data_IF_658208829102
#
_entry.id   IF_658208829102
#
_cell.length_a   1.000
_cell.length_b   1.000
_cell.length_c   1.000
_cell.angle_alpha   90.00
_cell.angle_beta   90.00
_cell.angle_gamma   90.00
#
_symmetry.space_group_name_H-M   'P 1'
#
loop_
_entity.id
_entity.type
_entity.pdbx_description
1 polymer ?
#
# COMPACT_ATOMS: atom_id res chain seq x y z
N UNK A 1 22.17 49.16 24.64
CA UNK A 1 21.59 48.11 24.56
C UNK A 1 20.38 47.23 24.53
N UNK A 2 19.18 48.36 25.30
CA UNK A 2 18.12 47.65 24.92
C UNK A 2 17.54 47.69 23.41
N UNK A 3 17.74 47.85 22.58
CA UNK A 3 17.05 47.50 21.16
C UNK A 3 17.74 46.65 20.50
N UNK A 4 19.08 46.12 20.65
CA UNK A 4 19.50 44.68 20.56
C UNK A 4 18.83 43.96 21.08
N UNK A 5 18.57 44.43 22.43
CA UNK A 5 17.54 42.50 22.93
C UNK A 5 16.49 42.54 22.64
N UNK A 6 15.34 43.48 22.04
CA UNK A 6 14.19 43.61 21.41
C UNK A 6 14.17 43.44 20.11
N UNK A 7 15.56 43.33 18.80
CA UNK A 7 15.56 42.44 18.08
C UNK A 7 16.37 41.43 17.95
N UNK A 8 17.06 40.87 18.90
CA UNK A 8 17.24 39.64 19.08
C UNK A 8 15.56 38.71 19.78
N UNK A 9 14.54 39.83 20.35
CA UNK A 9 13.56 39.05 20.48
C UNK A 9 12.92 38.91 19.46
N UNK A 10 12.91 39.81 18.20
CA UNK A 10 12.03 40.20 17.17
C UNK A 10 12.06 38.42 15.73
N UNK A 11 13.24 37.99 16.01
CA UNK A 11 14.16 36.98 15.18
C UNK A 11 13.54 35.61 15.92
N UNK A 12 13.13 35.17 17.04
CA UNK A 12 12.49 34.11 17.32
C UNK A 12 10.97 33.85 17.15
N UNK A 13 10.32 34.57 16.81
CA UNK A 13 9.11 34.75 16.41
C UNK A 13 8.98 34.84 14.88
N UNK A 14 9.79 34.87 13.96
CA UNK A 14 9.68 34.81 13.00
C UNK A 14 10.45 33.35 12.34
N UNK A 15 10.15 32.45 13.33
CA UNK A 15 10.27 30.71 13.35
C UNK A 15 8.86 30.47 13.07
N UNK A 16 8.83 30.93 11.14
CA UNK A 16 7.78 30.30 10.82
C UNK A 16 7.76 28.58 10.43
N UNK A 17 6.79 27.80 11.38
CA UNK A 17 6.55 26.57 11.02
C UNK A 17 6.26 26.56 9.13
N UNK A 18 7.31 26.40 8.45
CA UNK A 18 6.58 25.60 7.43
C UNK A 18 6.25 24.39 7.43
N UNK A 19 5.19 24.39 7.27
CA UNK A 19 4.78 22.86 7.21
C UNK A 19 5.38 22.07 6.41
N UNK A 20 5.95 21.28 7.32
CA UNK A 20 6.94 20.26 5.79
C UNK A 20 6.04 19.21 5.40
N UNK A 21 5.58 19.62 3.80
CA UNK A 21 4.42 19.18 3.37
C UNK A 21 5.55 17.26 3.17
N UNK A 22 5.05 16.63 3.53
CA UNK A 22 6.04 15.53 3.38
C UNK A 22 5.64 15.23 1.61
N UNK A 23 7.13 14.61 1.37
CA UNK A 23 7.14 14.03 0.10
C UNK A 23 5.93 12.34 -0.03
N UNK A 24 5.21 12.56 -0.97
CA UNK A 24 4.34 11.44 -1.24
C UNK A 24 4.15 11.66 -2.77
N UNK A 25 3.52 10.15 -3.04
CA UNK A 25 3.29 9.36 -4.24
C UNK A 25 2.42 8.59 -3.96
N UNK A 26 2.18 7.67 -4.78
CA UNK A 26 1.17 6.31 -4.78
C UNK A 26 1.29 4.98 -5.46
N UNK A 27 0.95 4.01 -4.98
CA UNK A 27 0.83 2.90 -5.66
C UNK A 27 -0.27 2.66 -6.52
N UNK A 28 -0.07 2.29 -7.67
CA UNK A 28 -1.06 1.64 -8.91
C UNK A 28 -1.56 0.02 -8.55
N UNK A 29 -2.31 -0.44 -8.70
CA UNK A 29 -2.39 -1.67 -7.97
C UNK A 29 -3.71 -2.24 -9.19
N UNK A 30 -3.93 -1.90 -10.64
CA UNK A 30 -4.62 -2.32 -11.52
C UNK A 30 -4.05 -2.98 -12.52
N UNK A 31 -4.23 -3.93 -13.39
CA UNK A 31 -4.05 -4.64 -14.47
C UNK A 31 -3.54 -3.68 -15.90
N UNK A 32 -4.80 -2.69 -15.99
CA UNK A 32 -4.83 -1.99 -17.12
C UNK A 32 -3.97 -0.63 -16.46
N UNK A 33 -3.03 -0.19 -17.63
CA UNK A 33 -2.80 0.69 -16.72
C UNK A 33 -3.49 2.45 -17.65
N UNK A 34 -4.00 2.73 -16.69
CA UNK A 34 -4.89 3.97 -17.36
C UNK A 34 -5.03 5.15 -16.60
N UNK A 35 -6.01 6.47 -16.76
CA UNK A 35 -5.30 7.37 -15.56
C UNK A 35 -6.87 8.52 -16.03
N UNK A 36 -7.83 8.28 -15.03
CA UNK A 36 -8.97 9.32 -15.27
C UNK A 36 -8.73 10.67 -15.05
N UNK A 37 -9.24 12.12 -15.08
CA UNK A 37 -9.03 13.04 -15.27
C UNK A 37 -8.47 13.35 -13.46
N UNK A 38 -9.50 12.87 -12.67
CA UNK A 38 -8.62 13.07 -11.28
C UNK A 38 -7.49 12.64 -10.21
N UNK A 39 -7.19 10.78 -11.35
CA UNK A 39 -6.31 10.36 -11.64
C UNK A 39 -5.05 10.85 -11.66
N UNK A 40 -5.04 11.61 -12.62
CA UNK A 40 -4.21 12.13 -13.00
C UNK A 40 -4.01 13.91 -12.43
N UNK A 41 -4.25 14.35 -12.30
CA UNK A 41 -4.41 15.66 -11.36
C UNK A 41 -3.82 15.24 -10.05
N UNK A 42 -4.02 13.71 -9.36
CA UNK A 42 -3.95 13.78 -8.43
C UNK A 42 -2.67 13.52 -8.48
N UNK A 43 -1.73 12.58 -8.66
CA UNK A 43 -0.74 12.00 -9.58
C UNK A 43 0.25 13.12 -9.90
N UNK A 44 -0.27 14.29 -10.64
CA UNK A 44 0.51 15.44 -11.11
C UNK A 44 0.66 16.63 -9.52
N UNK A 45 -0.27 16.27 -9.05
CA UNK A 45 -0.17 16.85 -8.06
C UNK A 45 1.06 16.17 -6.75
N UNK A 46 1.57 14.90 -6.60
CA UNK A 46 2.73 14.42 -6.07
C UNK A 46 4.00 14.93 -6.01
N UNK A 47 4.80 14.70 -4.58
CA UNK A 47 5.76 15.81 -4.34
C UNK A 47 6.93 14.63 -5.05
N UNK A 48 6.48 13.60 -4.99
CA UNK A 48 8.41 12.72 -6.19
C UNK A 48 7.68 12.42 -7.28
N UNK A 49 8.57 12.14 -8.21
CA UNK A 49 8.90 11.86 -9.55
C UNK A 49 8.28 10.58 -9.69
N UNK A 50 7.91 9.47 -9.24
CA UNK A 50 7.44 7.90 -8.98
C UNK A 50 6.43 7.91 -9.10
N UNK A 51 5.53 6.56 -9.89
CA UNK A 51 4.55 5.78 -9.56
C UNK A 51 4.99 4.78 -9.48
N UNK A 52 4.80 4.03 -8.25
CA UNK A 52 4.92 2.56 -8.36
C UNK A 52 3.46 2.16 -8.55
N UNK A 53 3.84 1.05 -9.92
CA UNK A 53 2.82 0.14 -10.41
C UNK A 53 3.20 -1.30 -10.48
N UNK A 54 2.19 -1.84 -10.08
CA UNK A 54 2.07 -3.34 -9.87
C UNK A 54 2.09 -4.23 -11.17
N UNK A 55 3.42 -4.21 -11.86
CA UNK A 55 3.36 -4.79 -13.65
C UNK A 55 2.94 -5.99 -13.32
N UNK A 56 2.92 -7.46 -12.89
CA UNK A 56 2.31 -8.77 -12.59
C UNK A 56 2.42 -9.53 -11.26
N UNK A 57 1.49 -10.77 -10.70
CA UNK A 57 2.12 -11.23 -10.06
C UNK A 57 2.37 -12.32 -10.25
N UNK A 58 2.99 -13.06 -9.45
CA UNK A 58 3.87 -14.53 -9.90
C UNK A 58 3.12 -15.54 -8.80
N UNK A 59 2.95 -16.82 -9.35
CA UNK A 59 2.34 -17.40 -8.48
C UNK A 59 2.74 -18.85 -8.75
N UNK A 60 2.39 -19.69 -8.02
CA UNK A 60 2.95 -21.27 -8.14
C UNK A 60 1.79 -22.10 -8.47
N UNK A 61 1.23 -22.56 -9.46
CA UNK A 61 0.13 -23.15 -9.77
C UNK A 61 1.02 -24.40 -10.08
N UNK A 62 0.19 -26.10 -9.86
CA UNK A 62 0.36 -27.06 -9.59
C UNK A 62 2.32 -27.77 -10.23
N UNK A 63 2.85 -26.65 -9.33
CA UNK A 63 4.61 -26.93 -9.26
C UNK A 63 5.13 -26.03 -10.38
N UNK A 64 4.11 -24.96 -11.00
CA UNK A 64 5.03 -24.58 -12.11
C UNK A 64 4.96 -23.10 -11.85
N UNK A 65 6.01 -22.09 -12.06
CA UNK A 65 5.75 -20.62 -11.79
C UNK A 65 4.93 -19.95 -13.21
N UNK A 66 3.74 -19.40 -12.59
CA UNK A 66 2.85 -18.37 -13.42
C UNK A 66 2.76 -16.97 -13.15
N UNK A 67 3.15 -16.21 -14.13
CA UNK A 67 2.79 -14.46 -14.12
C UNK A 67 1.08 -14.39 -14.48
N UNK A 68 0.64 -13.69 -13.33
CA UNK A 68 -0.75 -13.39 -13.71
C UNK A 68 -1.27 -12.08 -13.42
N UNK A 69 -2.20 -11.88 -14.45
CA UNK A 69 -2.74 -10.53 -14.07
C UNK A 69 -1.67 -9.60 -14.50
N UNK A 70 -0.97 -9.65 -15.68
CA UNK A 70 0.05 -8.90 -16.65
C UNK A 70 -0.19 -7.12 -16.94
N UNK A 71 0.58 -6.46 -16.59
CA UNK A 71 -0.05 -5.45 -17.17
C UNK A 71 -0.36 -5.07 -18.63
N UNK A 72 -0.74 -3.97 -18.75
CA UNK A 72 -1.54 -3.67 -20.13
C UNK A 72 -0.93 -1.60 -20.15
N UNK A 73 -1.11 -1.39 -21.03
CA UNK A 73 -1.22 0.28 -21.06
C UNK A 73 -2.23 0.29 -22.21
N UNK A 74 -3.11 1.44 -21.32
CA UNK A 74 -4.35 1.96 -22.23
C UNK A 74 -3.41 2.87 -22.96
N UNK A 75 -4.52 3.78 -24.15
CA UNK A 75 -4.20 4.97 -24.79
C UNK A 75 -4.23 6.44 -23.84
N UNK A 76 -4.87 5.97 -22.69
CA UNK A 76 -5.07 7.34 -22.13
C UNK A 76 -4.14 7.71 -21.05
N UNK A 77 -3.28 6.40 -20.71
CA UNK A 77 -2.39 6.88 -19.51
C UNK A 77 -0.87 7.44 -20.61
N UNK A 78 -1.21 8.49 -19.47
CA UNK A 78 -0.03 9.45 -19.93
C UNK A 78 0.96 10.21 -18.59
N UNK A 79 1.50 10.18 -18.11
CA UNK A 79 2.34 10.69 -16.85
C UNK A 79 3.51 11.51 -16.72
N UNK A 80 4.34 12.38 -16.34
CA UNK A 80 5.30 12.69 -16.11
C UNK A 80 6.71 11.98 -15.32
N UNK A 81 5.84 11.40 -14.21
CA UNK A 81 6.25 10.39 -13.77
C UNK A 81 7.28 9.18 -13.78
N UNK A 82 8.13 8.67 -13.55
CA UNK A 82 8.80 7.74 -14.01
C UNK A 82 8.32 6.42 -12.86
N UNK A 83 7.82 5.13 -13.67
CA UNK A 83 7.43 4.11 -13.07
C UNK A 83 8.70 3.47 -12.51
N UNK A 84 8.34 2.55 -11.29
CA UNK A 84 8.87 1.71 -10.63
C UNK A 84 7.98 0.76 -10.57
N UNK A 85 8.68 -0.25 -11.01
CA UNK A 85 8.14 -2.31 -11.46
C UNK A 85 7.55 -2.87 -9.81
N UNK A 86 6.61 -2.58 -9.62
CA UNK A 86 5.93 -3.49 -8.56
C UNK A 86 5.78 -4.87 -9.28
N UNK A 87 6.48 -6.18 -8.06
CA UNK A 87 6.09 -7.69 -8.84
C UNK A 87 5.48 -8.17 -7.55
N UNK A 88 4.55 -8.96 -6.86
CA UNK A 88 3.27 -9.32 -6.26
C UNK A 88 4.30 -10.51 -6.37
N UNK A 89 4.05 -11.41 -5.15
CA UNK A 89 4.66 -12.66 -5.27
C UNK A 89 3.84 -13.60 -4.29
N UNK A 90 3.41 -14.33 -4.82
CA UNK A 90 2.88 -14.98 -3.27
C UNK A 90 3.56 -16.07 -2.34
N UNK A 91 3.40 -15.84 -1.10
CA UNK A 91 4.51 -16.40 -0.94
C UNK A 91 4.10 -18.13 -0.27
N UNK A 92 3.81 -18.85 -1.17
CA UNK A 92 3.98 -20.10 -1.80
C UNK A 92 4.48 -20.86 -2.94
N UNK A 93 5.53 -19.45 -3.56
CA UNK A 93 6.11 -19.89 -3.94
C UNK A 93 7.50 -20.06 -3.69
N UNK A 94 7.75 -19.78 -2.56
CA UNK A 94 8.95 -20.22 -1.86
C UNK A 94 8.75 -21.00 -1.13
N UNK A 95 7.62 -21.68 -1.01
CA UNK A 95 7.63 -23.05 -0.50
C UNK A 95 8.08 -24.02 -1.18
N UNK A 96 9.09 -24.36 -0.31
CA UNK A 96 10.37 -26.15 -1.16
C UNK A 96 10.69 -25.83 -2.50
N UNK A 97 11.36 -24.24 -2.45
CA UNK A 97 11.68 -24.09 -4.10
C UNK A 97 13.28 -24.38 -4.03
N UNK A 98 13.77 -24.79 -4.98
CA UNK A 98 14.97 -25.46 -5.44
C UNK A 98 16.13 -23.86 -5.78
N UNK A 99 17.39 -24.09 -5.40
CA UNK A 99 18.39 -23.14 -5.76
C UNK A 99 18.40 -22.82 -7.70
N UNK A 100 18.26 -23.37 -8.07
CA UNK A 100 17.47 -23.03 -9.85
C UNK A 100 16.71 -22.78 -9.94
N UNK A 101 15.21 -23.37 -9.34
CA UNK A 101 14.09 -22.65 -9.41
C UNK A 101 14.41 -21.30 -8.96
N UNK A 102 15.14 -20.74 -7.99
CA UNK A 102 15.53 -19.04 -7.42
C UNK A 102 15.75 -18.83 -8.68
N UNK A 103 16.88 -19.20 -9.45
CA UNK A 103 17.78 -18.63 -10.48
C UNK A 103 16.79 -18.40 -11.53
N UNK A 104 16.12 -19.48 -11.83
CA UNK A 104 15.00 -19.70 -13.37
C UNK A 104 14.11 -18.63 -13.53
N UNK A 105 13.99 -18.37 -11.58
CA UNK A 105 12.35 -17.29 -11.60
C UNK A 105 12.98 -16.06 -11.24
N UNK A 106 13.94 -15.40 -11.02
CA UNK A 106 14.42 -13.92 -11.14
C UNK A 106 15.08 -14.02 -12.71
N UNK A 107 15.42 -14.99 -13.29
CA UNK A 107 16.00 -14.40 -14.91
C UNK A 107 14.20 -14.47 -15.60
N UNK A 108 13.57 -14.88 -15.27
CA UNK A 108 12.20 -14.68 -15.79
C UNK A 108 11.62 -13.59 -15.15
N UNK A 109 11.27 -13.03 -14.19
CA UNK A 109 10.79 -12.03 -13.69
C UNK A 109 11.33 -11.19 -14.19
N UNK A 110 12.90 -10.63 -14.18
CA UNK A 110 13.27 -9.10 -15.02
C UNK A 110 13.24 -9.91 -16.60
N UNK A 111 13.26 -10.54 -17.15
CA UNK A 111 12.92 -10.65 -18.38
C UNK A 111 11.32 -10.08 -18.94
N UNK A 112 10.47 -10.60 -18.09
CA UNK A 112 8.96 -10.14 -18.29
C UNK A 112 9.06 -8.44 -17.98
N UNK A 113 9.82 -8.22 -17.07
CA UNK A 113 9.58 -6.62 -16.61
C UNK A 113 10.33 -5.71 -17.89
N UNK A 114 11.16 -6.22 -17.87
CA UNK A 114 12.10 -5.79 -19.44
C UNK A 114 10.86 -6.02 -20.75
N UNK A 115 10.77 -7.16 -20.75
CA UNK A 115 9.34 -6.86 -21.96
C UNK A 115 8.44 -6.05 -22.02
N UNK A 116 8.13 -5.65 -20.93
CA UNK A 116 6.91 -5.04 -20.41
C UNK A 116 7.18 -3.34 -20.97
N UNK A 117 8.00 -3.08 -20.18
CA UNK A 117 9.11 -1.88 -20.09
C UNK A 117 8.77 -1.75 -21.63
N UNK A 118 9.43 -2.44 -22.46
CA UNK A 118 9.76 -1.98 -24.08
C UNK A 118 8.49 -2.13 -24.99
N UNK A 119 7.32 -3.12 -24.30
CA UNK A 119 6.19 -3.04 -25.50
C UNK A 119 5.10 -2.11 -24.88
N UNK A 120 4.99 -1.92 -23.69
CA UNK A 120 4.22 -0.40 -23.06
C UNK A 120 4.88 1.28 -23.60
N UNK A 121 5.98 1.01 -23.89
CA UNK A 121 6.96 2.60 -23.71
C UNK A 121 7.04 3.06 -22.63
N UNK A 122 7.14 2.95 -21.79
CA UNK A 122 7.46 3.05 -19.93
C UNK A 122 8.54 3.31 -20.21
N UNK A 123 8.56 4.83 -19.32
CA UNK A 123 9.54 5.08 -18.82
C UNK A 123 9.91 4.79 -17.15
N UNK A 124 11.29 4.12 -17.03
CA UNK A 124 10.92 3.29 -15.39
C UNK A 124 12.31 4.26 -14.33
N UNK A 125 12.35 4.16 -13.46
CA UNK A 125 13.30 4.33 -12.47
C UNK A 125 14.12 3.41 -12.39
N UNK A 126 15.26 3.40 -11.34
CA UNK A 126 16.30 1.95 -11.35
C UNK A 126 15.91 1.03 -10.14
N UNK A 127 14.75 1.07 -10.09
CA UNK A 127 14.51 0.20 -8.55
C UNK A 127 13.18 -0.66 -9.28
N UNK A 128 13.13 -2.03 -8.77
CA UNK A 128 12.36 -3.21 -8.54
C UNK A 128 11.84 -2.85 -7.43
N UNK A 129 10.79 -3.15 -6.70
CA UNK A 129 9.97 -3.52 -5.99
C UNK A 129 9.66 -4.68 -5.85
N UNK A 130 9.73 -5.69 -4.80
CA UNK A 130 9.33 -6.96 -4.79
C UNK A 130 8.34 -7.11 -4.05
N UNK A 131 6.88 -7.32 -3.60
CA UNK A 131 5.70 -7.08 -2.61
C UNK A 131 5.52 -8.89 -2.28
N UNK A 132 5.85 -9.21 -0.90
CA UNK A 132 5.56 -10.82 -0.63
C UNK A 132 5.41 -10.77 0.65
N UNK A 133 4.86 -11.39 1.33
CA UNK A 133 4.44 -11.69 2.54
C UNK A 133 5.31 -12.89 2.96
N UNK A 134 6.21 -12.73 2.82
CA UNK A 134 7.15 -14.06 3.57
C UNK A 134 7.00 -14.39 4.89
N UNK A 135 7.27 -15.98 5.23
CA UNK A 135 6.90 -16.30 6.83
C UNK A 135 8.49 -16.34 7.12
N UNK A 136 8.21 -17.09 8.02
CA UNK A 136 9.52 -17.56 9.14
C UNK A 136 9.97 -18.93 8.20
N UNK A 137 9.12 -19.70 8.15
CA UNK A 137 9.45 -20.88 6.87
C UNK A 137 10.05 -20.22 5.37
N UNK A 138 9.61 -19.55 5.07
CA UNK A 138 10.31 -18.48 3.29
C UNK A 138 11.02 -17.74 3.29
N UNK A 139 11.51 -17.07 4.06
CA UNK A 139 12.15 -16.08 4.64
C UNK A 139 13.90 -16.57 4.00
N UNK A 140 14.15 -17.81 3.99
CA UNK A 140 15.42 -17.77 3.57
C UNK A 140 15.56 -17.42 2.10
N UNK A 141 14.84 -18.85 1.34
CA UNK A 141 14.56 -18.82 0.25
C UNK A 141 13.88 -17.34 -0.57
N UNK A 142 13.00 -16.71 0.01
CA UNK A 142 13.07 -15.24 -0.14
C UNK A 142 14.26 -14.69 -0.46
N UNK A 143 14.56 -14.07 0.49
CA UNK A 143 16.11 -13.40 0.53
C UNK A 143 17.28 -13.80 -0.14
N UNK A 144 17.70 -15.29 -0.65
CA UNK A 144 18.27 -15.88 -1.51
C UNK A 144 17.50 -15.35 -3.25
N UNK A 145 16.46 -15.27 -3.00
CA UNK A 145 16.02 -14.73 -4.68
C UNK A 145 16.05 -13.06 -4.45
N UNK A 146 15.76 -12.59 -3.38
CA UNK A 146 16.27 -10.72 -3.37
C UNK A 146 17.57 -11.00 -3.97
N UNK A 147 18.55 -10.93 -3.57
CA UNK A 147 19.83 -11.36 -3.90
C UNK A 147 20.29 -11.71 -5.49
N UNK A 148 19.15 -12.79 -5.91
CA UNK A 148 19.46 -13.13 -7.03
C UNK A 148 19.19 -12.06 -8.28
N UNK A 149 17.83 -11.58 -8.19
CA UNK A 149 17.51 -10.86 -8.72
C UNK A 149 18.25 -8.99 -8.55
N UNK A 150 18.68 -8.93 -7.50
CA UNK A 150 19.51 -7.83 -7.45
C UNK A 150 20.64 -8.36 -8.54
N UNK A 151 21.42 -8.97 -8.32
CA UNK A 151 22.59 -9.95 -9.47
C UNK A 151 22.40 -9.55 -10.83
N UNK A 152 21.58 -10.12 -10.85
CA UNK A 152 20.70 -10.32 -12.65
C UNK A 152 20.57 -9.37 -13.24
N UNK A 153 19.56 -8.28 -12.54
CA UNK A 153 18.94 -7.25 -13.39
C UNK A 153 19.80 -5.89 -12.91
N UNK A 154 20.93 -6.22 -12.25
CA UNK A 154 21.62 -4.53 -11.65
C UNK A 154 21.03 -2.97 -11.26
N UNK A 155 19.42 -3.97 -10.81
CA UNK A 155 18.71 -2.48 -10.27
C UNK A 155 18.92 -2.55 -8.91
N UNK A 156 18.39 -1.31 -8.32
CA UNK A 156 18.05 -1.43 -6.77
C UNK A 156 16.83 -2.62 -7.00
N UNK A 157 16.88 -3.30 -5.83
CA UNK A 157 16.02 -4.45 -4.96
C UNK A 157 14.96 -3.66 -4.05
N UNK A 158 14.09 -3.63 -3.50
CA UNK A 158 13.59 -2.99 -2.39
C UNK A 158 12.24 -3.84 -2.46
N UNK A 159 11.56 -4.17 -1.25
CA UNK A 159 10.26 -4.84 -0.78
C UNK A 159 9.58 -4.12 0.51
N UNK A 160 8.53 -4.67 -0.01
CA UNK A 160 7.60 -4.44 1.28
C UNK A 160 7.84 -4.93 2.65
N UNK A 161 7.59 -4.38 3.58
CA UNK A 161 7.88 -4.67 4.78
C UNK A 161 6.18 -4.79 5.57
N UNK A 162 6.07 -5.95 5.97
CA UNK A 162 4.73 -6.05 7.12
C UNK A 162 5.28 -5.77 8.95
N UNK A 163 3.80 -4.79 9.26
CA UNK A 163 3.88 -4.74 10.83
C UNK A 163 4.51 -5.84 11.91
N UNK A 164 4.28 -6.81 11.38
CA UNK A 164 4.20 -8.11 12.48
C UNK A 164 5.73 -8.69 11.74
N UNK A 165 6.48 -8.67 10.71
CA UNK A 165 7.93 -8.60 10.38
C UNK A 165 8.92 -7.64 11.26
N UNK A 166 8.31 -6.38 11.75
CA UNK A 166 9.11 -5.50 12.08
C UNK A 166 9.13 -5.71 13.56
N UNK A 167 7.95 -6.17 14.57
CA UNK A 167 7.63 -6.26 15.53
C UNK A 167 8.49 -7.83 15.62
N UNK A 168 8.24 -8.96 14.79
CA UNK A 168 9.00 -9.80 15.39
C UNK A 168 9.99 -10.43 14.17
N UNK A 169 11.12 -9.40 14.05
CA UNK A 169 11.90 -9.34 13.26
C UNK A 169 13.35 -10.94 13.92
N UNK A 170 13.49 -10.84 14.71
CA UNK A 170 14.43 -11.69 14.98
C UNK A 170 13.72 -13.73 14.34
N UNK A 171 12.39 -13.87 14.41
CA UNK A 171 12.07 -14.86 13.91
C UNK A 171 11.56 -14.38 12.46
N UNK A 172 11.37 -13.66 11.53
CA UNK A 172 10.92 -12.91 10.73
C UNK A 172 12.29 -12.86 10.04
N UNK A 173 13.62 -12.68 10.24
CA UNK A 173 14.11 -12.33 9.49
C UNK A 173 14.31 -10.84 9.15
N UNK A 174 15.81 -10.22 8.49
CA UNK A 174 15.67 -9.09 7.78
C UNK A 174 16.00 -9.24 6.27
N UNK A 175 15.20 -8.54 5.00
CA UNK A 175 15.60 -8.86 3.92
C UNK A 175 16.98 -8.38 3.62
N UNK A 176 17.63 -8.72 2.67
CA UNK A 176 19.11 -8.33 2.13
C UNK A 176 18.74 -7.12 1.45
N UNK A 177 18.03 -6.20 1.59
CA UNK A 177 17.60 -4.57 0.81
C UNK A 177 18.42 -3.64 1.49
N UNK A 178 18.61 -2.75 0.43
CA UNK A 178 19.49 -1.51 1.50
C UNK A 178 17.66 -0.68 1.87
N UNK A 179 16.48 -0.38 1.18
CA UNK A 179 15.54 -0.12 1.54
C UNK A 179 14.57 -0.43 1.49
N UNK A 180 13.27 -0.19 2.41
CA UNK A 180 11.79 -1.10 2.32
C UNK A 180 10.52 -0.17 2.69
N UNK A 181 9.45 -0.62 2.43
CA UNK A 181 8.56 -0.25 2.19
C UNK A 181 7.38 -0.87 3.40
N UNK A 182 7.37 0.07 4.43
CA UNK A 182 6.40 -0.45 5.65
C UNK A 182 5.18 -0.13 5.30
N UNK A 183 4.32 -1.57 5.00
CA UNK A 183 2.84 -1.48 5.00
C UNK A 183 2.34 -0.93 6.12
N UNK A 184 1.60 0.15 6.41
CA UNK A 184 0.98 0.89 7.62
C UNK A 184 -0.47 0.78 7.45
N UNK A 185 -0.84 -0.62 6.89
CA UNK A 185 -2.13 -1.27 6.67
C UNK A 185 -2.51 -2.45 6.75
N UNK A 186 -3.62 -3.19 6.87
CA UNK A 186 -4.41 -4.79 7.02
C UNK A 186 -3.83 -4.79 8.30
N UNK A 187 -4.49 -4.34 9.18
CA UNK A 187 -3.99 -4.52 10.68
C UNK A 187 -4.51 -6.11 11.19
N UNK A 188 -5.26 -6.11 10.58
CA UNK A 188 -6.35 -7.91 11.34
C UNK A 188 -7.28 -7.96 9.58
N UNK A 189 -7.44 -9.11 9.54
CA UNK A 189 -8.21 -9.65 8.80
C UNK A 189 -9.81 -8.79 8.18
N UNK A 190 -10.59 -8.66 7.83
CA UNK A 190 -11.88 -8.09 7.22
C UNK A 190 -12.66 -9.24 7.54
N UNK A 191 -12.00 -10.06 7.44
CA UNK A 191 -13.46 -11.70 7.67
C UNK A 191 -13.27 -12.19 8.95
N UNK A 192 -12.28 -11.57 10.06
CA UNK A 192 -12.73 -11.57 11.12
C UNK A 192 -13.88 -11.46 11.82
N UNK A 193 -14.88 -11.95 12.92
CA UNK A 193 -16.13 -11.41 13.83
C UNK A 193 -15.25 -9.99 14.39
N UNK A 194 -14.81 -8.94 14.34
CA UNK A 194 -14.34 -8.38 14.57
C UNK A 194 -14.85 -6.87 14.54
N UNK A 195 -14.78 -6.25 16.12
CA UNK A 195 -15.33 -4.17 15.75
C UNK A 195 -14.21 -3.68 14.82
N UNK A 196 -13.40 -3.99 15.21
CA UNK A 196 -11.90 -3.09 14.94
C UNK A 196 -11.74 -2.69 13.29
N UNK A 197 -11.40 -1.82 12.71
CA UNK A 197 -11.10 -1.54 11.57
C UNK A 197 -9.96 -2.13 11.26
N UNK A 198 -10.44 -3.06 10.03
CA UNK A 198 -9.30 -4.23 9.80
C UNK A 198 -8.84 -3.54 8.67
N UNK A 199 -8.63 -2.55 7.83
CA UNK A 199 -7.49 -1.50 7.28
C UNK A 199 -6.31 -1.04 8.07
N UNK A 200 -6.80 -0.28 9.23
CA UNK A 200 -6.04 -0.12 9.88
C UNK A 200 -6.71 0.46 11.36
N UNK A 201 -6.00 -0.51 12.53
CA UNK A 201 -5.81 -0.04 13.82
C UNK A 201 -4.81 0.75 14.52
N UNK A 202 -5.06 1.97 14.75
CA UNK A 202 -3.53 2.63 14.82
C UNK A 202 -2.94 2.40 16.34
N UNK A 203 -3.95 1.76 17.42
CA UNK A 203 -3.34 1.06 18.57
C UNK A 203 -2.09 -0.23 17.85
N UNK A 204 -2.72 -1.20 17.35
CA UNK A 204 -2.08 -2.43 16.80
C UNK A 204 -0.93 -1.86 16.32
N UNK A 205 -0.52 -0.95 15.23
CA UNK A 205 0.38 -0.40 14.30
C UNK A 205 1.48 0.24 15.63
N UNK A 206 0.70 0.92 16.76
CA UNK A 206 1.74 1.32 17.61
C UNK A 206 2.55 0.85 18.37
N UNK A 207 1.80 -0.72 18.68
CA UNK A 207 2.54 -1.65 19.66
C UNK A 207 3.26 -2.61 18.93
N UNK A 208 3.10 -2.62 17.50
CA UNK A 208 3.92 -3.19 16.73
C UNK A 208 4.94 -2.37 16.16
N UNK A 209 5.37 -0.79 15.99
CA UNK A 209 6.44 -0.05 15.94
C UNK A 209 7.01 -0.06 16.76
N UNK A 210 6.41 0.25 18.20
CA UNK A 210 6.69 0.86 19.32
C UNK A 210 8.49 0.82 19.44
N UNK A 211 9.36 -0.09 18.91
CA UNK A 211 11.15 -0.01 18.41
C UNK A 211 11.37 -0.46 17.18
N UNK A 212 10.57 0.37 16.04
CA UNK A 212 10.46 0.42 14.76
C UNK A 212 12.32 1.40 14.68
N UNK A 213 12.78 1.46 15.62
CA UNK A 213 14.01 2.36 15.49
C UNK A 213 15.33 1.61 15.90
N UNK A 214 14.92 0.60 16.23
CA UNK A 214 15.87 -0.68 16.61
C UNK A 214 15.99 -1.58 15.19
N UNK A 215 15.31 -1.22 14.07
CA UNK A 215 15.36 -2.26 12.81
C UNK A 215 16.40 -1.57 11.99
N UNK A 216 17.00 -2.94 11.35
CA UNK A 216 18.45 -2.69 11.36
C UNK A 216 18.56 -1.82 9.85
N UNK A 217 17.13 -1.78 8.90
CA UNK A 217 17.73 -1.24 7.55
C UNK A 217 16.51 0.44 8.23
N UNK A 218 17.76 1.05 7.86
CA UNK A 218 16.91 2.62 7.83
C UNK A 218 16.57 3.96 6.68
N UNK A 219 16.59 3.13 5.53
CA UNK A 219 15.88 3.18 4.62
C UNK A 219 14.20 3.44 4.37
N UNK A 220 13.56 3.13 5.60
CA UNK A 220 11.98 3.07 5.27
C UNK A 220 11.18 4.03 4.76
N UNK A 221 10.47 3.73 3.54
CA UNK A 221 9.19 4.47 3.07
C UNK A 221 8.31 3.96 3.58
N UNK A 222 6.85 4.87 3.62
CA UNK A 222 5.40 4.32 4.40
C UNK A 222 4.86 4.01 3.12
N UNK A 223 4.10 3.47 3.50
CA UNK A 223 2.93 2.88 2.63
C UNK A 223 1.36 3.24 3.42
N UNK A 224 0.88 3.61 3.14
CA UNK A 224 -0.16 4.25 3.82
C UNK A 224 -1.54 4.55 3.08
N UNK A 225 -3.14 3.44 4.37
CA UNK A 225 -3.98 3.45 3.03
C UNK A 225 -4.71 4.45 3.48
N UNK A 226 -5.56 5.07 1.66
CA UNK A 226 -6.40 5.93 1.53
C UNK A 226 -7.76 5.29 1.14
N UNK A 227 -7.95 3.75 0.49
CA UNK A 227 -8.64 3.29 0.38
C UNK A 227 -9.73 2.41 1.32
N UNK A 228 -11.44 2.45 1.32
CA UNK A 228 -12.01 1.77 1.91
C UNK A 228 -12.65 0.76 1.41
N UNK A 229 -13.38 -0.44 2.29
CA UNK A 229 -14.80 -1.19 1.64
C UNK A 229 -15.65 -1.48 2.38
N UNK A 230 -16.39 -2.11 1.68
CA UNK A 230 -17.36 -2.48 2.85
C UNK A 230 -17.89 -4.23 3.10
N UNK A 231 -17.79 -4.38 4.10
CA UNK A 231 -18.00 -5.89 4.75
C UNK A 231 -19.15 -6.18 4.69
N UNK A 232 -19.59 -7.19 3.65
CA UNK A 232 -21.01 -7.89 3.25
C UNK A 232 -21.21 -9.02 4.49
N UNK A 233 -21.95 -8.51 5.36
CA UNK A 233 -22.47 -10.29 6.49
C UNK A 233 -24.27 -10.78 5.92
N UNK A 234 -24.00 -12.33 5.53
CA UNK A 234 -25.25 -12.70 5.34
C UNK A 234 -25.81 -13.15 6.45
N UNK A 235 -26.65 -14.03 6.28
CA UNK A 235 -27.74 -14.31 7.19
C UNK A 235 -27.04 -15.92 8.04
N UNK A 236 -25.94 -16.49 7.24
CA UNK A 236 -25.18 -17.33 7.99
C UNK A 236 -23.89 -16.85 8.77
N UNK A 237 -23.35 -15.49 8.83
CA UNK A 237 -22.51 -14.46 9.19
C UNK A 237 -21.07 -14.92 8.04
N UNK A 238 -21.57 -15.32 6.81
CA UNK A 238 -20.34 -15.30 5.86
C UNK A 238 -20.00 -13.60 5.74
N UNK A 239 -18.75 -13.75 5.80
CA UNK A 239 -18.48 -12.25 5.14
C UNK A 239 -17.92 -12.61 3.51
N UNK A 240 -17.92 -11.48 2.69
CA UNK A 240 -17.84 -10.66 1.13
C UNK A 240 -17.17 -9.43 1.15
N UNK A 241 -16.21 -9.31 0.40
CA UNK A 241 -15.92 -7.62 0.56
C UNK A 241 -16.57 -6.44 -0.89
N UNK A 242 -17.11 -5.55 -0.82
CA UNK A 242 -16.97 -5.09 -1.39
C UNK A 242 -16.27 -3.81 -1.78
N UNK A 243 -15.23 -3.42 -2.95
CA UNK A 243 -14.04 -2.40 -2.96
C UNK A 243 -14.91 -1.70 -2.97
N UNK A 244 -14.03 0.14 -2.36
CA UNK A 244 -14.34 1.36 -2.95
C UNK A 244 -15.86 1.80 -2.25
N UNK A 245 -16.11 1.32 -1.28
CA UNK A 245 -17.39 1.31 -0.28
C UNK A 245 -16.95 2.58 0.53
N UNK A 246 -17.68 3.79 0.93
CA UNK A 246 -17.86 5.18 1.95
C UNK A 246 -18.60 5.08 2.96
N UNK A 247 -18.56 5.46 4.10
CA UNK A 247 -19.73 6.12 4.42
C UNK A 247 -20.79 6.33 3.96
N UNK A 248 -20.37 7.35 2.76
CA UNK A 248 -21.48 8.13 2.44
C UNK A 248 -22.30 6.94 1.12
N UNK A 249 -21.85 6.38 0.87
CA UNK A 249 -22.74 5.73 0.00
C UNK A 249 -23.76 4.76 0.65
N UNK A 250 -23.39 4.44 2.14
CA UNK A 250 -24.33 3.89 2.89
C UNK A 250 -25.75 5.04 3.03
N UNK A 251 -25.41 6.59 2.88
CA UNK A 251 -27.10 7.56 3.39
C UNK A 251 -28.13 7.25 2.15
N UNK A 252 -28.66 6.15 2.57
CA UNK A 252 -29.78 6.29 1.73
C UNK A 252 -31.00 5.39 2.90
N UNK A 253 -32.23 6.08 2.19
CA UNK A 253 -32.91 6.35 2.90
C UNK A 253 -34.11 4.74 2.48
N UNK A 254 -33.47 4.21 1.93
CA UNK A 254 -34.07 2.42 1.47
C UNK A 254 -33.09 1.47 2.15
N UNK A 255 -32.06 1.98 2.81
CA UNK A 255 -31.37 1.18 4.10
C UNK A 255 -31.59 1.34 5.40
N UNK A 256 -32.09 0.70 6.03
CA UNK A 256 -32.06 0.68 7.71
C UNK A 256 -30.48 0.84 8.35
N UNK A 257 -30.47 2.27 9.32
CA UNK A 257 -29.44 2.33 9.49
C UNK A 257 -29.04 1.72 10.75
N UNK A 258 -28.09 0.84 10.69
CA UNK A 258 -27.88 0.41 12.60
C UNK A 258 -26.82 1.33 13.14
N UNK A 259 -25.52 1.52 12.53
CA UNK A 259 -24.60 2.93 12.88
C UNK A 259 -24.20 3.85 11.65
N UNK A 260 -23.27 4.45 11.96
CA UNK A 260 -22.97 5.44 10.95
C UNK A 260 -22.06 5.15 9.90
N UNK A 261 -21.89 3.45 10.12
CA UNK A 261 -20.75 2.83 9.18
C UNK A 261 -21.04 1.42 9.07
N UNK A 262 -22.70 1.23 9.69
CA UNK A 262 -23.15 0.02 9.13
C UNK A 262 -25.14 0.04 8.88
N UNK A 263 -25.08 -0.76 7.85
CA UNK A 263 -26.46 -0.77 7.49
C UNK A 263 -27.35 -2.26 7.30
N UNK A 264 -28.35 -1.77 7.33
CA UNK A 264 -29.15 -3.45 6.81
C UNK A 264 -29.90 -3.35 5.69
N UNK A 265 -29.99 -4.38 4.87
CA UNK A 265 -30.32 -4.69 3.36
C UNK A 265 -32.01 -4.56 3.32
N UNK A 266 -33.01 -3.89 3.29
CA UNK A 266 -34.08 -3.92 3.49
C UNK A 266 -35.13 -4.48 2.70
N UNK A 267 -34.77 -4.94 1.31
CA UNK A 267 -35.14 -5.51 -0.06
C UNK A 267 -34.33 -6.12 -0.78
N UNK A 268 -34.70 -7.25 -0.99
CA UNK A 268 -33.57 -8.33 -2.17
C UNK A 268 -33.46 -7.44 -3.71
N UNK A 269 -31.84 -7.34 -3.77
CA UNK A 269 -31.53 -6.18 -5.23
C UNK A 269 -30.01 -6.21 -5.42
N UNK A 270 -30.21 -5.68 -6.30
CA UNK A 270 -28.64 -5.09 -6.67
C UNK A 270 -28.48 -3.95 -6.10
N UNK A 271 -27.17 -3.63 -5.26
CA UNK A 271 -26.59 -3.32 -4.39
C UNK A 271 -25.08 -3.21 -4.58
N UNK A 272 -24.72 -1.93 -5.20
CA UNK A 272 -23.03 -1.77 -5.04
C UNK A 272 -22.49 -2.79 -6.07
N UNK A 273 -23.37 -3.29 -7.59
CA UNK A 273 -22.86 -4.50 -8.54
C UNK A 273 -22.75 -5.69 -8.20
N UNK A 274 -23.62 -5.75 -7.05
CA UNK A 274 -24.34 -7.29 -6.17
C UNK A 274 -24.98 -7.41 -5.80
N UNK A 275 -25.85 -8.68 -6.06
CA UNK A 275 -26.91 -9.00 -5.34
C UNK A 275 -27.03 -9.54 -4.16
N UNK A 276 -27.64 -8.48 -3.24
CA UNK A 276 -27.82 -8.95 -1.56
C UNK A 276 -29.18 -8.99 -1.37
N UNK A 277 -29.49 -10.16 -0.39
CA UNK A 277 -30.98 -10.33 0.03
C UNK A 277 -31.54 -9.22 1.16
N UNK A 278 -32.49 -8.99 1.33
CA UNK A 278 -32.81 -8.63 2.67
C UNK A 278 -32.47 -9.14 3.91
N UNK A 279 -31.80 -8.43 4.86
CA UNK A 279 -31.85 -8.93 6.06
C UNK A 279 -30.17 -9.20 6.17
N UNK A 280 -29.39 -8.74 4.83
CA UNK A 280 -28.05 -8.75 4.73
C UNK A 280 -27.36 -7.46 5.54
N UNK A 281 -26.44 -7.45 6.04
CA UNK A 281 -25.70 -5.94 6.62
C UNK A 281 -24.25 -5.67 5.75
N UNK A 282 -24.38 -4.85 5.63
CA UNK A 282 -22.79 -4.08 5.16
C UNK A 282 -22.40 -2.93 6.49
N UNK A 283 -21.06 -3.52 6.53
CA UNK A 283 -20.57 -2.55 7.38
C UNK A 283 -19.48 -1.88 6.48
N UNK A 284 -19.33 -0.96 6.63
CA UNK A 284 -17.88 0.07 5.97
C UNK A 284 -17.24 0.51 6.67
N UNK A 285 -15.53 0.25 6.63
CA UNK A 285 -14.21 0.80 6.64
C UNK A 285 -14.02 1.61 5.62
N UNK A 286 -13.15 2.44 6.32
CA UNK A 286 -12.32 3.53 5.82
C UNK A 286 -11.44 4.22 6.77
N UNK A 287 -10.72 4.58 6.17
CA UNK A 287 -9.95 5.58 6.82
C UNK A 287 -9.89 6.93 6.81
N UNK A 288 -9.75 7.82 8.16
CA UNK A 288 -10.11 9.27 8.37
C UNK A 288 -8.92 9.47 8.13
N UNK A 289 -8.65 11.31 8.03
CA UNK A 289 -7.98 11.84 8.28
C UNK A 289 -6.96 12.34 9.35
N UNK A 290 -7.89 12.12 10.76
CA UNK A 290 -7.45 12.17 11.25
C UNK A 290 -6.32 10.79 11.87
N UNK A 291 -6.57 9.68 11.71
CA UNK A 291 -5.79 8.19 11.56
C UNK A 291 -5.25 8.42 10.79
N UNK A 292 -4.60 9.09 9.69
CA UNK A 292 -3.55 9.12 8.85
C UNK A 292 -2.41 9.79 9.56
N UNK A 293 -2.87 11.45 10.21
CA UNK A 293 -2.26 12.17 10.69
C UNK A 293 -1.48 11.73 12.25
N UNK A 294 -2.04 10.87 13.04
CA UNK A 294 -1.61 10.54 14.01
C UNK A 294 -0.67 9.33 13.59
N UNK A 295 -0.51 8.39 12.56
CA UNK A 295 0.25 7.50 12.29
C UNK A 295 1.49 8.35 11.75
N UNK A 296 1.19 9.53 11.03
CA UNK A 296 2.56 10.26 9.92
C UNK A 296 3.19 10.55 11.04
N UNK A 297 2.02 11.51 12.20
CA UNK A 297 3.26 11.91 13.45
C UNK A 297 3.76 10.84 14.32
N UNK A 298 3.43 9.73 14.51
CA UNK A 298 3.59 8.84 15.73
C UNK A 298 5.11 8.44 14.90
N UNK A 299 5.76 8.06 13.63
CA UNK A 299 6.38 7.85 12.77
C UNK A 299 7.56 8.66 12.54
N UNK A 300 6.73 9.94 12.18
CA UNK A 300 8.18 11.25 12.30
C UNK A 300 9.19 10.95 13.54
N UNK A 301 8.40 10.64 14.90
CA UNK A 301 9.08 10.91 15.74
C UNK A 301 10.32 9.49 15.88
N UNK A 302 10.23 8.29 15.07
CA UNK A 302 11.31 7.44 15.15
C UNK A 302 11.55 6.88 14.13
N UNK A 303 11.50 7.10 13.17
CA UNK A 303 12.15 7.14 12.23
C UNK A 303 12.97 8.31 11.09
N UNK A 304 13.55 8.15 10.37
CA UNK A 304 13.93 9.26 9.58
C UNK A 304 13.17 9.35 8.26
N UNK A 305 13.34 10.59 7.78
CA UNK A 305 12.32 11.32 6.91
C UNK A 305 12.28 10.32 5.89
N UNK A 306 10.91 10.56 5.96
CA UNK A 306 10.48 9.29 4.67
C UNK A 306 9.13 9.67 3.70
N UNK A 307 9.20 9.25 2.49
CA UNK A 307 8.13 9.38 1.45
C UNK A 307 7.01 8.65 1.99
N UNK A 308 6.00 9.23 1.46
CA UNK A 308 4.62 8.21 1.88
C UNK A 308 4.23 7.44 0.29
N UNK A 309 3.72 6.62 0.61
CA UNK A 309 3.27 5.98 -1.12
C UNK A 309 1.89 5.40 -0.46
N UNK A 310 0.86 6.33 -0.72
CA UNK A 310 -0.43 5.86 -1.23
C UNK A 310 -0.55 4.89 -1.64
N UNK A 311 -1.54 3.82 -1.05
CA UNK A 311 -1.91 2.45 -1.20
C UNK A 311 -4.01 3.07 -1.30
N UNK A 312 -4.44 3.31 -2.44
CA UNK A 312 -3.89 3.59 -3.93
C UNK A 312 -4.29 4.42 -5.00
N UNK A 313 -3.66 5.01 -6.02
CA UNK A 313 -4.61 6.00 -7.14
C UNK A 313 -5.34 5.41 -7.27
N UNK A 314 -7.00 5.90 -6.59
CA UNK A 314 -8.06 5.42 -7.66
C UNK A 314 -8.82 6.45 -7.37
N UNK A 315 -9.45 7.28 -8.28
CA UNK A 315 -10.43 8.48 -8.02
C UNK A 315 -11.55 8.34 -7.00
N UNK A 316 -12.05 7.37 -6.78
CA UNK A 316 -12.85 7.20 -5.25
C UNK A 316 -11.97 7.59 -4.54
N UNK A 317 -10.75 7.40 -4.41
CA UNK A 317 -10.29 7.65 -2.87
C UNK A 317 -9.42 8.87 -2.56
N UNK A 318 -9.40 9.59 -3.85
CA UNK A 318 -8.56 11.03 -4.51
C UNK A 318 -9.39 12.12 -4.49
N UNK A 319 -10.69 11.60 -5.25
CA UNK A 319 -11.41 12.97 -5.42
C UNK A 319 -11.70 14.01 -4.63
N UNK A 320 -11.39 13.73 -3.55
CA UNK A 320 -11.90 14.46 -1.58
C UNK A 320 -11.21 14.63 -0.61
N UNK A 321 -9.87 14.21 -0.99
CA UNK A 321 -8.74 14.14 -0.47
C UNK A 321 -7.70 15.75 -0.68
N UNK A 322 -7.72 15.90 0.36
CA UNK A 322 -6.33 16.74 0.21
C UNK A 322 -5.00 16.48 0.88
N UNK A 323 -4.17 15.59 0.63
CA UNK A 323 -2.80 14.76 0.77
C UNK A 323 -2.09 15.09 0.92
N UNK A 324 -1.83 17.21 0.62
CA UNK A 324 -0.64 17.81 0.97
C UNK A 324 -0.54 17.97 2.33
N UNK A 325 -1.46 18.03 3.02
CA UNK A 325 -2.09 18.83 4.23
C UNK A 325 -1.29 18.58 5.17
N UNK A 326 -0.67 16.45 5.00
CA UNK A 326 -0.17 15.95 6.30
C UNK A 326 1.13 16.21 6.51
#
# INVERSE_FOLDING_TARGET
MKVFTIMVLLSFVLSCNKDQNHSYTFYYWKTHLSLNKEEKKALKQSSTPYLYTRFFDVDKVNGQFQPVAVITKDENFETDKKIVPVIFITNQVFSQISEEDITFLAKNIFALIQKKISSEHLSTHNEIQIDCDWTFKTKDDYFKFLKKLKEISGKEITCTLRLHQVKDKNISGIPPVEKVYLMCYSTSSPLENSDRNSILDVNTLKSYLSKIEDYPIKNIEVALPIYSWGIVTNHLKKHKLINALSKQDLNNNHFKKISDNEIEIQADGFYFGNYLNKGFRIKVEEISDQQLKEVIDFLRKKITPFTIIYYQLDSKFVMNRNLKKF
#
